data_IF_389402309336
#
_entry.id   IF_389402309336
#
_cell.length_a   1.000
_cell.length_b   1.000
_cell.length_c   1.000
_cell.angle_alpha   90.00
_cell.angle_beta   90.00
_cell.angle_gamma   90.00
#
_symmetry.space_group_name_H-M   'P 1'
#
loop_
_entity.id
_entity.type
_entity.pdbx_description
1 polymer ?
#
# COMPACT_ATOMS: atom_id res chain seq x y z
N UNK A 1 -2.26 37.60 10.35
CA UNK A 1 -1.57 37.14 9.47
C UNK A 1 -0.72 36.08 9.11
N UNK A 2 -2.31 35.51 8.34
CA UNK A 2 -1.89 34.14 7.36
C UNK A 2 -0.69 34.27 6.47
N UNK A 3 -0.02 33.33 6.47
CA UNK A 3 0.50 33.10 5.03
C UNK A 3 0.68 31.72 4.07
N UNK A 4 -0.24 31.56 3.56
CA UNK A 4 0.04 30.35 2.68
C UNK A 4 1.36 29.64 2.37
N UNK A 5 1.52 28.40 2.42
CA UNK A 5 2.37 27.68 1.80
C UNK A 5 2.07 26.76 0.56
N UNK A 6 2.09 27.05 -0.48
CA UNK A 6 1.94 26.34 -1.98
C UNK A 6 2.55 25.21 -2.12
N UNK A 7 1.79 24.33 -2.58
CA UNK A 7 1.99 22.75 -2.94
C UNK A 7 3.20 22.73 -4.21
N UNK A 8 3.48 21.91 -4.17
CA UNK A 8 4.27 21.45 -5.22
C UNK A 8 4.02 19.79 -5.88
N UNK A 9 2.76 19.96 -6.25
CA UNK A 9 2.11 18.37 -6.29
C UNK A 9 2.70 18.12 -7.98
N UNK A 10 3.56 17.37 -8.15
CA UNK A 10 4.20 16.06 -9.35
C UNK A 10 2.71 15.83 -9.63
N UNK A 11 2.50 16.12 -10.83
CA UNK A 11 1.18 15.75 -12.17
C UNK A 11 2.11 14.42 -12.39
N UNK A 12 1.07 13.24 -12.07
CA UNK A 12 1.41 12.04 -13.31
C UNK A 12 0.10 12.20 -14.21
N UNK A 13 0.91 12.35 -15.38
CA UNK A 13 -0.32 12.24 -16.75
C UNK A 13 -0.64 11.05 -17.18
N UNK A 14 -1.68 10.08 -16.33
CA UNK A 14 -2.16 9.00 -17.12
C UNK A 14 -2.64 8.71 -18.92
N UNK A 15 -1.48 9.28 -19.61
CA UNK A 15 -2.39 9.22 -21.35
C UNK A 15 -2.28 7.66 -21.71
N UNK A 16 -3.93 7.24 -22.31
CA UNK A 16 -4.52 6.19 -23.13
C UNK A 16 -4.42 6.74 -24.03
N UNK A 17 -4.31 6.19 -25.29
CA UNK A 17 -4.42 6.40 -26.94
C UNK A 17 -4.84 4.75 -27.09
N UNK A 18 -6.53 4.98 -27.83
CA UNK A 18 -7.19 4.06 -28.33
C UNK A 18 -6.85 3.56 -29.66
N UNK A 19 -6.66 2.25 -29.29
CA UNK A 19 -6.91 1.80 -30.83
C UNK A 19 -8.07 1.61 -31.83
N UNK A 20 -8.16 2.04 -33.14
CA UNK A 20 -8.95 1.74 -33.83
C UNK A 20 -8.55 0.49 -34.86
N UNK A 21 -9.64 -0.11 -35.29
CA UNK A 21 -9.30 -1.81 -36.11
C UNK A 21 -9.73 -1.34 -37.54
N UNK A 22 -9.09 -2.22 -38.38
CA UNK A 22 -9.50 -2.69 -39.55
C UNK A 22 -8.49 -3.00 -40.36
N UNK A 23 -8.68 -3.61 -41.38
CA UNK A 23 -8.12 -5.59 -41.81
C UNK A 23 -7.57 -5.91 -42.49
N UNK A 24 -7.19 -7.36 -42.13
CA UNK A 24 -6.11 -8.28 -43.43
C UNK A 24 -6.61 -8.52 -44.85
N UNK A 25 -5.86 -8.90 -45.84
CA UNK A 25 -6.32 -9.51 -46.93
C UNK A 25 -5.59 -10.95 -46.81
N UNK A 26 -5.95 -11.78 -47.55
CA UNK A 26 -5.83 -13.04 -47.84
C UNK A 26 -4.51 -13.65 -48.95
N UNK A 27 -4.43 -14.84 -49.15
CA UNK A 27 -3.60 -15.49 -50.04
C UNK A 27 -1.96 -15.59 -50.12
N UNK A 28 -1.56 -16.79 -50.18
CA UNK A 28 -1.73 -18.11 -50.24
C UNK A 28 -0.38 -19.55 -50.85
N UNK A 29 -1.14 -20.56 -50.85
CA UNK A 29 -0.49 -21.12 -51.73
C UNK A 29 1.15 -22.21 -50.82
N UNK A 30 0.62 -23.24 -51.07
CA UNK A 30 1.45 -24.38 -51.21
C UNK A 30 2.63 -24.87 -50.53
N UNK A 31 2.98 -26.19 -50.97
CA UNK A 31 2.65 -27.55 -51.04
C UNK A 31 3.79 -28.65 -49.98
N UNK A 32 3.17 -29.81 -49.70
CA UNK A 32 3.64 -31.32 -50.11
C UNK A 32 4.98 -31.50 -49.53
N UNK A 33 4.65 -32.80 -48.75
CA UNK A 33 4.86 -33.90 -49.17
C UNK A 33 4.92 -35.11 -48.40
N UNK A 34 4.33 -36.27 -48.72
CA UNK A 34 4.35 -37.40 -47.71
C UNK A 34 4.99 -38.85 -47.66
N UNK A 35 4.62 -39.00 -46.54
CA UNK A 35 5.79 -40.80 -45.91
C UNK A 35 4.89 -41.54 -45.48
N UNK A 36 4.52 -42.86 -46.07
CA UNK A 36 3.38 -43.67 -45.14
C UNK A 36 4.26 -45.17 -44.90
N UNK A 37 3.70 -45.85 -44.37
CA UNK A 37 3.22 -47.27 -43.83
C UNK A 37 4.42 -47.82 -42.71
N UNK A 38 3.96 -48.63 -42.13
CA UNK A 38 2.81 -49.70 -42.19
C UNK A 38 2.79 -50.29 -40.47
N UNK A 39 1.82 -50.66 -40.22
CA UNK A 39 1.41 -51.46 -39.39
C UNK A 39 2.72 -52.65 -38.34
N UNK A 40 2.13 -53.08 -37.37
CA UNK A 40 1.66 -54.46 -37.19
C UNK A 40 0.95 -54.35 -35.66
N UNK A 41 0.05 -55.75 -35.35
CA UNK A 41 -0.88 -56.15 -34.26
C UNK A 41 -0.66 -56.36 -33.25
N UNK A 42 -1.55 -55.91 -32.15
CA UNK A 42 -2.38 -56.55 -30.99
C UNK A 42 -1.91 -57.84 -30.25
N UNK A 43 -2.69 -58.71 -28.78
CA UNK A 43 -3.42 -57.87 -28.00
C UNK A 43 -3.94 -57.48 -26.47
N UNK A 44 -5.18 -57.13 -26.17
CA UNK A 44 -6.06 -57.57 -25.73
C UNK A 44 -5.84 -56.91 -23.74
N UNK A 45 -6.82 -56.03 -23.33
CA UNK A 45 -6.84 -55.56 -22.41
C UNK A 45 -7.75 -54.29 -21.98
N UNK A 46 -9.28 -55.26 -22.04
CA UNK A 46 -10.95 -54.79 -21.57
C UNK A 46 -10.34 -53.41 -20.62
N UNK A 47 -11.18 -52.75 -20.56
CA UNK A 47 -12.28 -52.08 -19.81
C UNK A 47 -13.02 -50.85 -20.47
N UNK A 48 -14.52 -50.70 -20.51
CA UNK A 48 -15.15 -50.31 -21.13
C UNK A 48 -15.75 -48.83 -20.28
N UNK A 49 -15.36 -47.16 -21.08
CA UNK A 49 -15.80 -46.16 -20.65
C UNK A 49 -17.10 -45.80 -21.49
N UNK A 50 -18.40 -45.57 -20.74
CA UNK A 50 -19.63 -45.28 -21.62
C UNK A 50 -19.50 -43.94 -22.53
N UNK A 51 -20.24 -44.29 -23.60
CA UNK A 51 -19.77 -42.72 -24.88
C UNK A 51 -20.91 -41.86 -24.51
N UNK A 52 -20.59 -40.38 -24.19
CA UNK A 52 -21.24 -39.15 -24.30
C UNK A 52 -21.77 -39.17 -25.26
N UNK A 53 -23.11 -38.99 -25.42
CA UNK A 53 -24.25 -38.49 -26.04
C UNK A 53 -24.27 -37.25 -26.42
N UNK A 54 -24.08 -36.69 -27.83
CA UNK A 54 -23.88 -34.69 -27.49
C UNK A 54 -25.35 -34.55 -27.32
N UNK A 55 -25.63 -33.86 -26.68
CA UNK A 55 -26.90 -32.81 -25.98
C UNK A 55 -26.35 -31.97 -27.20
N UNK A 56 -28.16 -31.02 -27.28
CA UNK A 56 -28.51 -29.97 -28.28
C UNK A 56 -28.30 -29.01 -27.38
N UNK A 57 -27.51 -28.47 -27.72
CA UNK A 57 -26.98 -26.66 -27.14
C UNK A 57 -28.37 -25.56 -26.50
N UNK A 58 -28.81 -26.01 -25.73
CA UNK A 58 -29.83 -25.30 -25.01
C UNK A 58 -29.21 -23.81 -24.83
N UNK A 59 -29.66 -22.58 -25.93
CA UNK A 59 -29.76 -21.51 -25.71
C UNK A 59 -29.64 -20.93 -24.36
N UNK A 60 -28.94 -20.58 -23.46
CA UNK A 60 -29.16 -19.99 -22.19
C UNK A 60 -30.07 -18.35 -22.87
N UNK A 61 -31.29 -17.96 -21.83
CA UNK A 61 -32.00 -16.72 -22.16
C UNK A 61 -30.80 -16.39 -22.56
N UNK A 62 -30.88 -15.15 -23.49
CA UNK A 62 -29.96 -13.49 -23.23
C UNK A 62 -30.55 -12.85 -21.81
N UNK A 63 -29.67 -12.84 -20.67
CA UNK A 63 -29.45 -11.89 -19.32
C UNK A 63 -30.30 -10.48 -19.92
N UNK A 64 -30.71 -9.79 -19.52
CA UNK A 64 -30.96 -8.60 -19.94
C UNK A 64 -29.45 -7.96 -19.96
N UNK A 65 -29.50 -6.60 -21.17
CA UNK A 65 -29.11 -5.68 -20.95
C UNK A 65 -28.99 -4.45 -19.05
N UNK A 66 -27.75 -4.88 -18.58
CA UNK A 66 -27.83 -4.84 -17.25
C UNK A 66 -27.66 -2.80 -18.06
N UNK A 67 -28.17 -2.21 -16.65
CA UNK A 67 -28.00 -0.78 -16.43
C UNK A 67 -26.66 -0.55 -16.67
N UNK A 68 -26.16 0.21 -17.35
CA UNK A 68 -24.31 0.09 -17.68
C UNK A 68 -24.19 1.10 -16.37
N UNK A 69 -22.94 0.54 -15.87
CA UNK A 69 -22.71 0.81 -14.69
C UNK A 69 -20.73 1.79 -15.11
N UNK A 70 -21.34 3.21 -14.75
CA UNK A 70 -20.09 4.29 -15.71
C UNK A 70 -19.00 3.97 -14.41
N UNK A 71 -18.21 4.65 -14.98
CA UNK A 71 -16.71 4.57 -14.40
C UNK A 71 -17.04 6.16 -13.43
N UNK A 72 -16.94 6.25 -12.33
CA UNK A 72 -16.67 7.85 -11.56
C UNK A 72 -15.69 7.95 -10.88
N UNK A 73 -15.05 8.79 -10.70
CA UNK A 73 -13.76 9.08 -10.11
C UNK A 73 -13.77 10.42 -9.31
N UNK A 74 -13.11 10.39 -7.92
CA UNK A 74 -13.61 11.84 -6.84
C UNK A 74 -12.06 11.50 -5.98
N UNK A 75 -12.35 13.26 -5.75
CA UNK A 75 -10.44 13.48 -4.87
C UNK A 75 -10.55 14.06 -3.83
N UNK A 76 -10.09 14.05 -2.72
CA UNK A 76 -10.09 14.96 -1.35
C UNK A 76 -9.05 15.10 -0.74
N UNK A 77 -8.57 15.81 0.53
CA UNK A 77 -7.22 15.61 0.66
C UNK A 77 -7.29 15.48 2.41
N UNK A 78 -7.07 14.73 2.32
CA UNK A 78 -6.68 13.86 4.09
C UNK A 78 -5.51 13.35 4.37
N UNK A 79 -5.46 13.46 5.95
CA UNK A 79 -3.40 12.60 6.07
C UNK A 79 -2.48 13.17 5.27
N UNK A 80 -2.71 14.64 5.00
CA UNK A 80 -1.45 15.22 4.53
C UNK A 80 -0.97 14.60 3.04
N UNK A 81 -2.12 14.42 2.22
CA UNK A 81 -2.05 13.65 0.68
C UNK A 81 -3.37 13.70 0.18
N UNK A 82 -3.66 13.28 -1.32
CA UNK A 82 -5.10 13.33 -1.71
C UNK A 82 -5.27 11.94 -1.94
N UNK A 83 -6.21 11.44 -1.26
CA UNK A 83 -7.19 10.74 -1.56
C UNK A 83 -7.49 10.59 -2.89
N UNK A 84 -7.63 9.66 -3.92
CA UNK A 84 -8.41 9.37 -5.05
C UNK A 84 -8.81 8.12 -4.84
N UNK A 85 -10.13 8.21 -5.12
CA UNK A 85 -11.47 6.94 -5.33
C UNK A 85 -12.05 6.82 -6.67
N UNK A 86 -11.95 5.76 -7.15
CA UNK A 86 -12.40 5.36 -8.60
C UNK A 86 -13.41 4.35 -8.62
N UNK A 87 -14.26 4.43 -8.99
CA UNK A 87 -15.47 2.90 -8.88
C UNK A 87 -16.56 3.30 -9.96
N UNK A 88 -17.00 1.69 -10.14
CA UNK A 88 -18.57 2.15 -10.85
C UNK A 88 -19.87 2.07 -10.54
N UNK A 89 -20.80 2.72 -10.69
CA UNK A 89 -22.16 3.28 -10.32
C UNK A 89 -23.12 3.42 -11.36
N UNK A 90 -24.48 3.52 -11.13
CA UNK A 90 -25.49 3.61 -11.99
C UNK A 90 -25.25 5.11 -12.47
N UNK A 91 -25.39 6.11 -12.04
CA UNK A 91 -25.20 7.60 -11.73
C UNK A 91 -24.54 8.50 -10.55
N UNK A 92 -24.50 9.54 -11.55
CA UNK A 92 -23.14 10.33 -10.54
C UNK A 92 -23.49 10.88 -9.45
N UNK A 93 -25.31 11.12 -9.15
CA UNK A 93 -25.63 11.30 -7.84
C UNK A 93 -25.44 10.72 -6.37
N UNK A 94 -25.69 8.84 -7.12
CA UNK A 94 -25.29 7.75 -6.31
C UNK A 94 -23.64 7.33 -5.89
N UNK A 95 -22.62 7.67 -6.99
CA UNK A 95 -21.28 7.65 -7.08
C UNK A 95 -21.35 9.13 -6.17
N UNK A 96 -21.83 10.35 -6.29
CA UNK A 96 -21.39 11.22 -5.51
C UNK A 96 -21.37 11.22 -3.86
N UNK A 97 -22.86 10.72 -3.77
CA UNK A 97 -22.87 10.30 -2.22
C UNK A 97 -21.95 8.83 -1.83
N UNK A 98 -21.77 7.69 -1.94
CA UNK A 98 -20.76 7.06 -2.10
C UNK A 98 -19.21 7.15 -2.14
N UNK A 99 -18.56 8.40 -2.58
CA UNK A 99 -17.58 9.14 -2.43
C UNK A 99 -17.53 9.97 -1.11
N UNK A 100 -18.69 10.77 -1.07
CA UNK A 100 -18.77 11.86 0.14
C UNK A 100 -19.14 10.53 1.46
N UNK A 101 -19.42 9.71 1.55
CA UNK A 101 -20.08 8.85 2.38
C UNK A 101 -17.77 8.30 3.04
N UNK A 102 -17.06 7.72 1.99
CA UNK A 102 -15.92 7.23 1.86
C UNK A 102 -15.05 8.20 2.61
N UNK A 103 -15.11 9.51 2.44
CA UNK A 103 -14.28 10.60 2.50
C UNK A 103 -14.48 11.53 4.13
N UNK A 104 -15.78 11.06 4.66
CA UNK A 104 -15.92 11.64 5.83
C UNK A 104 -15.14 10.66 6.72
N UNK A 105 -15.45 9.23 6.65
CA UNK A 105 -14.70 8.40 7.32
C UNK A 105 -13.00 8.58 7.31
N UNK A 106 -12.86 8.47 6.06
CA UNK A 106 -11.46 9.28 5.87
C UNK A 106 -11.24 10.19 6.62
N UNK A 107 -11.71 11.46 6.84
CA UNK A 107 -11.26 12.26 7.56
C UNK A 107 -11.71 12.62 9.33
N UNK A 108 -12.78 11.60 9.81
CA UNK A 108 -12.80 10.76 10.48
C UNK A 108 -11.45 10.13 11.47
N UNK A 109 -11.04 9.36 10.58
CA UNK A 109 -9.82 8.40 10.61
C UNK A 109 -8.11 9.38 11.01
N UNK A 110 -8.81 10.62 10.51
CA UNK A 110 -7.30 11.53 10.01
C UNK A 110 -7.55 12.20 11.89
N UNK A 111 -8.77 12.92 12.11
CA UNK A 111 -9.25 13.01 13.35
C UNK A 111 -8.69 12.36 14.70
N UNK A 112 -8.44 10.81 13.82
CA UNK A 112 -8.24 9.62 14.76
C UNK A 112 -6.14 9.81 15.43
N UNK A 113 -5.99 9.19 14.07
CA UNK A 113 -4.41 9.36 13.92
C UNK A 113 -4.18 10.28 13.41
N UNK A 114 -3.58 11.52 13.12
CA UNK A 114 -3.39 12.49 13.09
C UNK A 114 -2.15 12.88 13.61
N UNK A 115 -0.61 12.63 13.66
CA UNK A 115 -0.15 13.48 14.29
C UNK A 115 0.57 15.19 14.47
N UNK A 116 -0.33 15.73 13.47
CA UNK A 116 0.08 16.81 13.38
C UNK A 116 -1.49 17.87 13.49
N UNK A 117 -2.74 17.05 13.78
CA UNK A 117 -3.64 17.94 14.83
C UNK A 117 -3.26 17.43 15.99
N UNK A 118 -3.36 18.66 16.77
CA UNK A 118 -3.47 19.02 18.27
C UNK A 118 -4.23 17.83 18.98
N UNK A 119 -5.79 18.68 18.20
CA UNK A 119 -7.02 17.44 19.17
C UNK A 119 -7.70 15.78 18.90
N UNK A 120 -6.29 15.70 17.61
CA UNK A 120 -6.28 14.17 17.42
C UNK A 120 -6.54 13.37 18.51
N UNK A 121 -7.27 12.12 18.37
CA UNK A 121 -7.36 11.38 19.39
C UNK A 121 -5.72 10.81 20.16
N UNK A 122 -4.87 10.50 19.00
CA UNK A 122 -3.39 10.09 19.13
C UNK A 122 -2.86 11.07 19.74
N UNK A 123 -2.74 12.29 19.52
CA UNK A 123 -1.89 13.04 20.20
C UNK A 123 -2.96 13.40 21.51
N UNK A 124 -4.26 13.51 21.91
CA UNK A 124 -4.57 13.16 23.61
C UNK A 124 -3.84 12.45 24.04
N UNK A 125 -4.05 11.09 23.62
CA UNK A 125 -3.04 9.68 24.12
C UNK A 125 -1.71 10.20 24.58
N UNK A 126 -0.85 10.69 23.71
CA UNK A 126 0.78 11.55 23.87
C UNK A 126 0.58 12.54 24.61
N UNK A 127 -0.27 13.19 25.34
CA UNK A 127 -0.72 14.21 25.80
C UNK A 127 -0.90 13.61 27.48
N UNK A 128 -1.49 12.88 27.55
CA UNK A 128 -1.68 11.98 28.65
C UNK A 128 -0.44 11.25 29.98
N UNK A 129 0.89 11.29 28.63
CA UNK A 129 1.93 10.64 29.39
C UNK A 129 3.07 11.75 28.56
N UNK A 130 2.77 13.27 28.67
CA UNK A 130 3.84 14.12 28.04
C UNK A 130 4.87 14.26 29.36
N UNK A 131 4.23 14.54 30.46
CA UNK A 131 5.19 14.84 32.25
C UNK A 131 5.82 13.52 33.12
N UNK A 132 4.40 12.52 33.07
CA UNK A 132 4.88 11.77 33.87
C UNK A 132 4.09 9.84 33.28
N UNK A 133 4.62 9.30 33.93
CA UNK A 133 3.75 7.46 33.64
C UNK A 133 2.56 7.86 34.35
N UNK A 134 1.39 7.75 33.69
CA UNK A 134 -0.19 7.97 34.30
C UNK A 134 -0.49 6.56 33.82
N UNK A 135 -2.20 6.47 34.74
CA UNK A 135 -2.60 5.39 34.17
C UNK A 135 -2.97 4.96 32.71
N UNK A 136 -3.51 3.75 32.46
CA UNK A 136 -3.72 3.01 30.99
C UNK A 136 -5.15 4.23 30.25
N UNK A 137 -4.78 4.31 29.19
CA UNK A 137 -5.91 5.42 28.55
C UNK A 137 -6.92 5.01 27.38
N UNK A 138 -7.91 4.62 28.05
CA UNK A 138 -9.35 4.45 26.87
C UNK A 138 -8.77 5.21 25.38
N UNK A 139 -8.89 4.07 24.34
CA UNK A 139 -8.86 4.82 22.91
C UNK A 139 -9.98 3.95 22.39
N UNK A 140 -10.39 4.55 21.54
CA UNK A 140 -11.53 4.14 20.01
C UNK A 140 -10.89 3.16 19.19
N UNK A 141 -11.33 1.94 18.89
CA UNK A 141 -11.63 0.97 18.12
C UNK A 141 -10.61 0.93 16.83
N UNK A 142 -10.58 2.30 16.33
CA UNK A 142 -9.59 1.81 15.08
C UNK A 142 -8.30 2.27 15.62
N UNK A 143 -8.03 3.14 16.65
CA UNK A 143 -7.10 3.53 17.52
C UNK A 143 -6.16 2.62 17.94
N UNK A 144 -6.88 1.51 18.23
CA UNK A 144 -6.68 0.64 19.11
C UNK A 144 -6.29 -0.84 18.15
N UNK A 145 -6.70 -1.03 17.34
CA UNK A 145 -6.81 -1.58 16.04
C UNK A 145 -5.42 -1.08 15.36
N UNK A 146 -5.27 0.09 14.81
CA UNK A 146 -4.25 0.44 14.65
C UNK A 146 -2.75 0.26 15.16
N UNK A 147 -2.54 0.19 16.77
CA UNK A 147 -1.72 -0.07 17.65
C UNK A 147 -1.18 -1.16 18.10
N UNK A 148 -2.70 -2.15 17.51
CA UNK A 148 -2.49 -3.84 18.06
C UNK A 148 -1.75 -4.03 16.39
N UNK A 149 -1.81 -3.59 15.22
CA UNK A 149 -1.15 -4.12 13.88
C UNK A 149 0.12 -3.52 13.87
N UNK A 150 0.13 -2.75 14.43
CA UNK A 150 1.52 -1.97 14.68
C UNK A 150 2.85 -2.62 15.82
N UNK A 151 2.04 -2.97 16.65
CA UNK A 151 2.92 -3.73 18.00
C UNK A 151 3.75 -5.11 17.31
N UNK A 152 2.68 -5.42 16.43
CA UNK A 152 2.78 -7.11 15.97
C UNK A 152 4.02 -7.23 14.88
N UNK A 153 4.03 -6.00 14.35
CA UNK A 153 4.61 -5.71 13.44
C UNK A 153 6.28 -5.12 13.41
N UNK A 154 6.07 -4.52 14.61
CA UNK A 154 7.08 -4.23 15.47
C UNK A 154 8.04 -5.22 15.84
N UNK A 155 7.21 -6.04 16.58
CA UNK A 155 7.82 -7.52 17.00
C UNK A 155 8.69 -8.08 16.32
N UNK A 156 7.74 -8.62 14.90
CA UNK A 156 7.93 -9.45 14.16
C UNK A 156 9.32 -8.97 12.84
N UNK A 157 9.29 -7.68 13.01
CA UNK A 157 10.19 -6.85 12.53
C UNK A 157 11.87 -6.80 12.90
N UNK A 158 11.68 -7.11 14.57
CA UNK A 158 12.43 -6.75 15.88
C UNK A 158 13.29 -5.08 15.62
N UNK A 159 11.99 -4.67 15.91
CA UNK A 159 11.53 -2.80 15.92
C UNK A 159 12.10 -2.19 14.84
N UNK A 160 12.16 -2.54 13.20
CA UNK A 160 12.35 -2.33 12.06
C UNK A 160 11.52 -1.21 11.86
N UNK A 161 9.94 -1.62 12.39
CA UNK A 161 8.80 -1.01 12.28
C UNK A 161 8.69 -0.44 13.68
N UNK A 162 8.44 1.01 13.67
CA UNK A 162 7.77 1.24 15.12
C UNK A 162 7.00 2.76 15.06
N UNK A 163 6.42 2.95 15.99
CA UNK A 163 5.34 3.88 15.44
C UNK A 163 5.43 4.76 16.51
N UNK A 164 6.71 4.53 17.49
CA UNK A 164 7.07 5.18 18.71
C UNK A 164 8.20 6.20 18.26
N UNK A 165 8.38 5.89 17.15
CA UNK A 165 9.62 7.00 16.33
C UNK A 165 8.81 9.04 16.42
N UNK A 166 7.93 9.15 16.41
CA UNK A 166 7.70 10.49 16.56
C UNK A 166 8.25 11.50 17.20
N UNK A 167 9.14 11.76 18.31
CA UNK A 167 9.83 12.28 18.65
C UNK A 167 11.31 12.85 17.48
N UNK A 168 11.67 11.75 16.98
CA UNK A 168 12.46 11.79 16.42
C UNK A 168 11.96 11.97 15.07
N UNK A 169 11.06 11.88 14.50
CA UNK A 169 10.49 12.30 12.85
C UNK A 169 10.10 13.64 13.19
N UNK A 170 9.76 14.04 14.53
CA UNK A 170 9.56 16.03 14.55
C UNK A 170 10.70 16.57 14.36
N UNK A 171 12.10 15.85 15.11
CA UNK A 171 13.38 16.45 14.58
C UNK A 171 13.95 16.65 13.06
N UNK A 172 13.42 16.10 12.93
CA UNK A 172 13.23 15.33 11.20
C UNK A 172 12.96 16.14 10.34
N UNK A 173 11.85 16.74 10.78
CA UNK A 173 10.72 17.37 9.87
C UNK A 173 11.31 19.14 10.03
N UNK A 174 12.00 19.12 11.55
CA UNK A 174 12.77 20.48 11.72
C UNK A 174 13.77 20.45 10.91
N UNK A 175 14.59 19.40 10.62
CA UNK A 175 15.67 19.18 9.90
C UNK A 175 15.90 19.87 8.48
N UNK A 176 14.47 19.05 7.92
CA UNK A 176 14.46 19.28 6.60
C UNK A 176 13.69 20.81 6.14
N UNK A 177 13.47 21.46 7.52
CA UNK A 177 12.61 22.86 6.91
C UNK A 177 13.95 23.66 7.05
N UNK A 178 15.05 23.08 7.98
CA UNK A 178 15.94 24.20 8.43
C UNK A 178 17.29 23.70 7.66
N UNK A 179 17.30 22.57 7.10
CA UNK A 179 18.45 22.25 6.14
C UNK A 179 19.62 22.25 7.22
N UNK A 180 19.41 21.65 8.30
CA UNK A 180 20.58 21.43 9.41
C UNK A 180 19.96 20.40 10.30
N UNK A 181 20.85 19.87 11.15
CA UNK A 181 21.06 18.64 11.58
C UNK A 181 20.43 18.42 12.99
N UNK A 182 19.90 17.99 13.19
CA UNK A 182 19.02 18.10 15.02
C UNK A 182 20.27 18.26 16.14
N UNK A 183 19.88 19.12 16.87
CA UNK A 183 21.75 19.09 18.05
C UNK A 183 21.52 17.44 18.52
N UNK A 184 22.57 17.53 18.70
CA UNK A 184 22.93 16.21 19.53
C UNK A 184 22.35 15.59 20.23
N UNK A 185 22.37 16.97 21.52
CA UNK A 185 21.82 16.37 22.81
C UNK A 185 20.42 16.33 22.65
N UNK A 186 19.39 17.40 21.83
CA UNK A 186 18.11 17.17 21.71
C UNK A 186 17.88 15.45 21.12
N UNK A 187 18.95 15.53 20.05
CA UNK A 187 18.69 13.98 19.43
C UNK A 187 18.75 13.06 20.67
N UNK A 188 19.46 13.00 20.80
CA UNK A 188 19.69 12.01 22.28
C UNK A 188 18.63 11.67 23.02
N UNK A 189 18.17 12.93 23.76
CA UNK A 189 17.04 12.78 24.06
C UNK A 189 15.84 12.24 23.92
N UNK A 190 15.76 12.47 22.45
CA UNK A 190 14.36 12.42 21.29
C UNK A 190 14.49 10.36 21.45
N UNK A 191 15.75 9.81 21.30
CA UNK A 191 15.78 8.51 20.87
C UNK A 191 15.19 7.83 22.21
N UNK A 192 15.86 8.09 23.73
CA UNK A 192 15.17 7.38 24.61
C UNK A 192 14.08 7.44 24.67
N UNK A 193 13.59 7.99 24.18
CA UNK A 193 11.73 7.80 24.14
C UNK A 193 10.82 6.82 23.01
N UNK A 194 12.10 6.35 22.28
CA UNK A 194 11.74 5.69 20.89
C UNK A 194 11.86 4.30 21.96
N UNK A 195 10.82 2.87 21.69
CA UNK A 195 10.73 1.79 21.17
C UNK A 195 9.57 1.33 21.72
N UNK A 196 9.31 0.39 20.96
CA UNK A 196 7.43 -0.68 21.08
C UNK A 196 7.39 -1.04 22.30
N UNK A 197 8.33 -1.30 22.65
CA UNK A 197 8.22 -2.41 24.33
C UNK A 197 7.76 -1.49 24.96
N UNK A 198 7.82 0.13 25.02
CA UNK A 198 7.69 1.07 25.99
C UNK A 198 6.20 1.23 25.73
N UNK A 199 5.42 0.59 25.09
CA UNK A 199 3.81 0.59 24.88
C UNK A 199 3.09 -0.62 25.38
N UNK A 200 2.17 -0.42 25.92
CA UNK A 200 1.78 -1.76 26.80
C UNK A 200 -0.13 -1.15 26.14
N UNK A 201 -0.65 -2.34 25.75
CA UNK A 201 -1.73 -2.37 25.13
C UNK A 201 -2.46 -3.87 25.86
N UNK A 202 -3.83 -2.92 26.32
CA UNK A 202 -5.22 -3.95 26.84
C UNK A 202 -6.04 -4.28 25.71
N UNK A 203 -6.21 -5.62 25.69
CA UNK A 203 -6.92 -5.72 24.26
C UNK A 203 -8.56 -5.82 24.81
N UNK A 204 -8.70 -5.89 26.04
CA UNK A 204 -9.45 -6.60 26.60
C UNK A 204 -10.03 -5.25 26.98
N UNK A 205 -9.81 -4.32 27.40
CA UNK A 205 -10.35 -2.97 27.63
C UNK A 205 -10.27 -1.84 27.24
N UNK A 206 -9.58 -1.83 26.00
CA UNK A 206 -8.77 -1.35 24.53
C UNK A 206 -8.19 0.15 25.30
N UNK A 207 -7.06 -0.29 26.13
CA UNK A 207 -6.61 0.51 26.84
C UNK A 207 -4.85 0.68 26.64
N UNK A 208 -4.23 2.02 26.13
CA UNK A 208 -3.18 2.16 25.69
C UNK A 208 -2.36 2.69 27.29
N UNK A 209 -1.27 1.97 27.67
CA UNK A 209 0.27 2.97 28.25
C UNK A 209 1.23 3.11 27.82
N UNK A 210 1.45 4.70 27.85
CA UNK A 210 3.30 4.66 27.24
C UNK A 210 3.79 4.61 28.95
N UNK A 211 4.83 4.13 28.58
CA UNK A 211 5.87 3.76 29.64
C UNK A 211 7.14 4.66 29.64
N UNK A 212 7.15 5.42 29.16
CA UNK A 212 8.53 6.64 29.28
C UNK A 212 7.38 7.84 28.87
N UNK A 213 7.92 8.92 30.03
CA UNK A 213 7.15 10.32 29.52
C UNK A 213 7.56 10.73 28.52
N UNK A 214 6.88 11.59 27.96
CA UNK A 214 7.51 12.67 26.63
C UNK A 214 7.13 12.09 25.35
N UNK A 215 6.90 10.62 25.68
CA UNK A 215 7.06 9.61 24.27
C UNK A 215 5.78 10.40 23.45
N UNK A 216 5.96 9.94 21.95
CA UNK A 216 5.01 10.64 20.97
C UNK A 216 4.92 9.27 19.67
N UNK A 217 4.23 9.22 19.28
CA UNK A 217 2.97 8.05 18.43
C UNK A 217 3.50 8.79 16.82
N UNK A 218 3.60 8.04 15.87
CA UNK A 218 3.60 8.68 14.96
C UNK A 218 3.21 7.56 14.20
N UNK A 219 1.73 7.30 13.22
CA UNK A 219 1.56 6.61 12.64
C UNK A 219 1.32 6.80 10.79
N UNK A 220 1.90 7.54 10.67
CA UNK A 220 2.39 7.93 9.33
C UNK A 220 2.88 6.97 8.21
N UNK A 221 3.37 5.77 8.82
CA UNK A 221 3.44 4.55 8.13
C UNK A 221 2.34 3.10 8.60
N UNK A 222 1.34 3.33 8.66
CA UNK A 222 0.24 2.45 8.37
C UNK A 222 -1.13 3.17 8.50
N UNK A 223 -1.28 4.05 8.76
CA UNK A 223 -2.51 4.77 9.00
C UNK A 223 -3.30 5.30 7.29
N UNK A 224 -2.77 5.25 6.55
CA UNK A 224 -3.30 5.56 5.12
C UNK A 224 -3.70 4.13 4.49
N UNK A 225 -2.97 3.00 4.72
CA UNK A 225 -2.98 1.66 4.38
C UNK A 225 -4.55 1.64 4.89
N UNK A 226 -4.79 2.01 6.22
CA UNK A 226 -6.03 1.34 7.26
C UNK A 226 -7.10 2.12 6.82
N UNK A 227 -6.78 3.48 6.15
CA UNK A 227 -8.00 4.47 6.05
C UNK A 227 -8.36 4.05 4.49
N UNK A 228 -7.59 3.40 3.06
CA UNK A 228 -7.84 2.96 1.96
C UNK A 228 -8.81 1.55 2.87
N UNK A 229 -8.55 0.93 3.37
CA UNK A 229 -8.65 -0.62 3.94
C UNK A 229 -10.49 -0.40 4.13
N UNK A 230 -10.59 0.81 5.34
CA UNK A 230 -12.07 1.24 5.78
C UNK A 230 -12.79 2.17 5.03
N UNK A 231 -12.23 3.14 3.92
CA UNK A 231 -12.88 3.32 2.41
C UNK A 231 -13.36 2.55 2.14
N UNK A 232 -12.71 1.28 1.64
CA UNK A 232 -12.88 0.45 0.33
C UNK A 232 -14.46 -0.74 0.83
N UNK A 233 -13.97 -0.91 2.28
CA UNK A 233 -14.71 -1.75 3.07
C UNK A 233 -16.61 -0.71 3.85
N UNK A 234 -16.61 0.48 3.34
CA UNK A 234 -17.93 1.19 3.40
C UNK A 234 -18.20 0.92 2.07
N UNK A 235 -17.58 1.24 1.01
CA UNK A 235 -18.50 1.39 -0.23
C UNK A 235 -18.87 -0.14 -0.65
N UNK A 236 -17.88 -1.00 -0.21
CA UNK A 236 -19.06 -2.83 -0.54
C UNK A 236 -19.92 -2.70 0.38
N UNK A 237 -19.96 -2.60 1.62
CA UNK A 237 -20.69 -2.93 2.82
C UNK A 237 -22.03 -2.16 2.91
N UNK A 238 -22.16 -1.20 2.55
CA UNK A 238 -23.01 0.42 2.42
C UNK A 238 -23.73 0.59 1.36
N UNK A 239 -22.79 0.51 0.41
CA UNK A 239 -22.80 0.76 -1.14
C UNK A 239 -23.57 -0.30 -2.23
N UNK A 240 -22.77 -1.64 -2.08
CA UNK A 240 -22.62 -2.69 -3.06
C UNK A 240 -21.61 -2.49 -4.05
N UNK A 241 -20.75 -1.83 -3.55
CA UNK A 241 -19.91 -1.28 -4.58
C UNK A 241 -18.53 -2.37 -4.41
N UNK A 242 -18.54 -3.30 -4.43
CA UNK A 242 -17.10 -3.93 -4.79
C UNK A 242 -15.85 -3.40 -5.98
N UNK A 243 -16.16 -3.14 -7.29
CA UNK A 243 -15.32 -2.21 -7.84
C UNK A 243 -14.75 -1.48 -7.77
N UNK A 244 -13.79 -1.03 -6.71
CA UNK A 244 -13.60 0.31 -6.09
C UNK A 244 -12.24 0.29 -6.22
N UNK A 245 -11.51 1.00 -6.37
CA UNK A 245 -9.82 1.65 -6.04
C UNK A 245 -9.82 2.63 -5.31
N UNK A 246 -8.92 2.74 -3.96
CA UNK A 246 -8.90 3.75 -3.17
C UNK A 246 -7.05 4.09 -3.16
N UNK A 247 -7.05 5.30 -3.62
CA UNK A 247 -5.09 5.53 -3.42
C UNK A 247 -5.02 6.40 -2.87
N UNK A 248 -4.18 6.54 -2.06
CA UNK A 248 -3.60 7.81 -1.36
C UNK A 248 -2.49 7.92 -1.10
N UNK A 249 -1.49 8.59 -2.47
CA UNK A 249 -0.70 8.80 -3.01
C UNK A 249 -0.09 7.28 -3.69
N UNK A 250 1.46 6.75 -2.80
CA UNK A 250 1.68 5.53 -3.26
C UNK A 250 0.96 3.68 -2.57
N UNK A 251 -0.16 4.34 -1.83
CA UNK A 251 -0.69 2.97 -0.95
C UNK A 251 -2.13 3.21 -1.78
N UNK A 252 -2.07 2.40 -2.36
CA UNK A 252 -3.37 1.63 -3.33
C UNK A 252 -4.13 0.01 -2.88
N UNK A 253 -5.13 0.48 -3.02
CA UNK A 253 -6.39 -0.50 -2.33
C UNK A 253 -7.35 -1.06 -3.79
N UNK A 254 -7.21 -2.01 -3.78
CA UNK A 254 -7.85 -2.57 -4.86
C UNK A 254 -9.42 -3.56 -4.50
N UNK A 255 -10.34 -3.28 -5.57
CA UNK A 255 -11.69 -4.33 -4.68
C UNK A 255 -11.56 -5.52 -6.28
N UNK A 256 -12.27 -5.67 -6.85
CA UNK A 256 -13.21 -6.75 -7.84
C UNK A 256 -12.63 -5.56 -9.17
N UNK A 257 -12.04 -6.91 -10.38
CA UNK A 257 -11.51 -5.84 -11.34
C UNK A 257 -12.77 -5.03 -11.81
N UNK A 258 -12.21 -4.49 -12.62
CA UNK A 258 -13.07 -3.16 -13.22
C UNK A 258 -14.38 -4.12 -14.79
N UNK A 259 -14.53 -3.80 -15.08
CA UNK A 259 -16.02 -4.66 -16.13
C UNK A 259 -15.08 -5.11 -17.22
N UNK A 260 -14.74 -6.34 -17.66
CA UNK A 260 -14.35 -6.61 -18.97
C UNK A 260 -12.65 -7.02 -19.05
N UNK A 261 -12.09 -6.61 -17.29
CA UNK A 261 -11.05 -6.96 -17.05
C UNK A 261 -10.11 -7.69 -15.71
N UNK A 262 -8.94 -8.59 -15.87
CA UNK A 262 -8.48 -9.33 -14.85
C UNK A 262 -7.98 -8.49 -13.59
N UNK A 263 -8.10 -7.05 -13.38
CA UNK A 263 -8.16 -6.55 -12.57
C UNK A 263 -7.47 -4.78 -12.79
N UNK A 264 -7.17 -4.18 -11.69
CA UNK A 264 -6.42 -2.83 -11.89
C UNK A 264 -5.10 -3.26 -12.15
N UNK A 265 -4.79 -1.86 -13.47
CA UNK A 265 -3.56 -1.61 -13.71
C UNK A 265 -2.84 -0.55 -12.71
N UNK A 266 -1.75 -0.96 -12.06
CA UNK A 266 -0.93 -0.22 -10.93
C UNK A 266 0.40 0.53 -11.65
N UNK A 267 0.79 1.25 -12.01
CA UNK A 267 2.50 1.71 -12.22
C UNK A 267 3.38 1.64 -11.19
N UNK A 268 4.51 1.10 -11.26
CA UNK A 268 5.32 1.39 -10.02
C UNK A 268 6.40 2.11 -10.96
N UNK A 269 7.04 2.88 -10.08
CA UNK A 269 7.63 3.97 -10.67
C UNK A 269 9.32 3.65 -10.48
N UNK A 270 9.94 3.54 -11.56
CA UNK A 270 11.31 3.17 -11.72
C UNK A 270 12.59 4.40 -11.04
N UNK A 271 12.86 4.15 -9.89
CA UNK A 271 14.55 4.56 -8.67
C UNK A 271 15.24 5.21 -9.59
N UNK A 272 15.89 4.83 -10.81
CA UNK A 272 16.70 4.63 -11.57
C UNK A 272 16.17 5.10 -13.08
N UNK A 273 16.72 6.00 -13.47
CA UNK A 273 16.81 6.11 -15.30
C UNK A 273 16.97 5.21 -16.22
N UNK A 274 17.73 4.13 -15.44
CA UNK A 274 17.62 3.01 -16.22
C UNK A 274 17.23 1.96 -16.56
N UNK A 275 15.93 1.49 -15.00
CA UNK A 275 14.91 1.04 -15.41
C UNK A 275 13.83 1.56 -16.12
N UNK A 276 12.77 0.58 -16.53
CA UNK A 276 11.33 0.25 -16.68
C UNK A 276 10.56 0.63 -15.91
N UNK A 277 9.20 1.48 -16.03
CA UNK A 277 8.45 1.19 -15.05
C UNK A 277 7.90 -0.01 -15.43
N UNK A 278 7.39 -0.88 -13.91
CA UNK A 278 6.41 -2.00 -14.06
C UNK A 278 4.81 -1.76 -13.89
N UNK A 279 4.35 -2.76 -14.09
CA UNK A 279 2.85 -2.50 -14.64
C UNK A 279 2.33 -4.16 -13.38
N UNK A 280 1.65 -3.85 -12.35
CA UNK A 280 0.96 -4.87 -12.36
C UNK A 280 -0.66 -4.89 -12.55
N UNK A 281 -1.01 -6.39 -12.11
CA UNK A 281 -2.54 -6.07 -12.54
C UNK A 281 -2.68 -6.65 -11.48
N UNK A 282 -3.84 -6.02 -11.03
CA UNK A 282 -4.48 -6.12 -8.92
C UNK A 282 -6.03 -6.59 -8.96
N UNK A 283 -5.98 -7.28 -8.14
CA UNK A 283 -7.85 -7.65 -8.04
C UNK A 283 -7.70 -8.21 -6.33
N UNK A 284 -8.71 -7.41 -5.59
CA UNK A 284 -8.93 -7.55 -3.68
C UNK A 284 -7.19 -7.44 -3.29
N UNK A 285 -6.97 -6.73 -3.87
CA UNK A 285 -5.37 -6.63 -3.12
C UNK A 285 -4.80 -4.99 -2.77
N UNK A 286 -4.31 -4.65 -2.43
CA UNK A 286 -3.24 -3.53 -1.76
C UNK A 286 -1.88 -3.64 -2.46
N UNK A 287 -1.70 -2.45 -2.67
CA UNK A 287 -0.03 -2.06 -3.05
C UNK A 287 0.34 -0.83 -2.55
N UNK A 288 1.68 -0.85 -1.66
CA UNK A 288 2.20 0.30 -1.22
C UNK A 288 3.43 0.51 -1.76
N UNK A 289 3.58 1.54 -1.85
CA UNK A 289 5.57 1.54 -2.17
C UNK A 289 5.84 2.82 -1.02
N UNK A 290 7.52 2.27 -0.34
CA UNK A 290 8.53 3.61 0.24
C UNK A 290 9.66 3.31 -0.52
N UNK A 291 9.38 5.16 -0.73
CA UNK A 291 10.83 5.14 -1.03
C UNK A 291 11.26 6.46 -0.91
N UNK A 292 13.15 7.03 -1.15
CA UNK A 292 13.55 8.30 -0.99
C UNK A 292 13.03 9.72 -2.25
N UNK A 293 12.26 8.85 -3.15
CA UNK A 293 12.10 9.74 -4.43
C UNK A 293 11.49 10.77 -4.08
N UNK A 294 10.60 11.06 -3.40
CA UNK A 294 9.66 11.96 -3.38
C UNK A 294 10.21 12.78 -1.92
N UNK A 295 10.19 12.50 -0.75
CA UNK A 295 10.66 12.96 0.69
C UNK A 295 12.02 12.40 1.17
N UNK A 296 13.33 13.47 0.88
CA UNK A 296 14.42 13.17 1.70
C UNK A 296 15.49 14.68 2.09
N UNK A 297 15.92 14.91 2.68
CA UNK A 297 16.71 16.42 3.02
C UNK A 297 18.70 15.72 2.71
N UNK A 298 19.11 16.61 1.74
CA UNK A 298 20.47 16.57 1.99
C UNK A 298 21.27 17.69 2.71
N UNK A 299 22.14 17.32 3.80
CA UNK A 299 22.57 17.95 4.26
C UNK A 299 24.31 17.64 4.45
N UNK A 300 25.31 18.56 4.61
CA UNK A 300 26.46 18.38 4.28
C UNK A 300 27.06 17.40 3.42
N UNK A 301 26.42 17.41 2.52
CA UNK A 301 26.77 16.22 1.17
C UNK A 301 26.05 15.03 1.47
N UNK A 302 25.41 14.64 2.50
CA UNK A 302 24.59 13.26 3.07
C UNK A 302 23.44 13.65 2.77
N UNK A 303 22.37 12.96 1.69
CA UNK A 303 21.14 12.03 1.59
C UNK A 303 20.26 11.55 2.94
N UNK A 304 19.44 12.56 3.37
CA UNK A 304 18.59 11.10 4.61
C UNK A 304 17.45 11.03 4.18
N UNK A 305 16.60 9.77 3.81
CA UNK A 305 15.21 9.65 3.23
C UNK A 305 14.50 9.76 4.65
N UNK A 306 12.67 10.18 4.65
CA UNK A 306 12.18 10.70 5.34
C UNK A 306 11.90 9.40 6.16
N UNK A 307 12.25 7.53 5.84
CA UNK A 307 12.24 6.80 6.40
C UNK A 307 13.11 6.87 7.25
N UNK A 308 13.18 6.79 8.50
CA UNK A 308 14.14 6.40 9.60
C UNK A 308 14.21 5.21 10.17
N UNK A 309 15.60 4.70 10.41
CA UNK A 309 15.61 3.46 11.47
C UNK A 309 15.10 3.82 12.46
N UNK A 310 14.13 3.05 13.84
CA UNK A 310 14.10 3.34 14.94
C UNK A 310 15.34 3.02 15.85
N UNK A 311 16.52 2.42 15.49
CA UNK A 311 16.98 1.74 15.89
C UNK A 311 18.29 2.96 16.40
N UNK A 312 18.54 3.65 15.17
CA UNK A 312 19.82 4.73 15.03
C UNK A 312 19.21 6.31 15.11
N UNK A 313 17.95 6.44 14.76
CA UNK A 313 17.00 7.36 14.98
C UNK A 313 17.04 8.17 13.72
N UNK A 314 18.03 7.74 12.50
CA UNK A 314 18.44 8.48 11.55
C UNK A 314 17.80 7.83 10.23
N UNK A 315 17.58 8.96 9.03
CA UNK A 315 16.80 8.94 7.75
C UNK A 315 17.84 7.93 7.48
N UNK A 316 17.26 7.14 6.35
CA UNK A 316 18.05 6.60 5.53
C UNK A 316 18.64 7.00 4.62
N UNK A 317 19.95 6.10 4.56
CA UNK A 317 21.03 7.23 3.73
C UNK A 317 20.93 6.38 2.06
N UNK A 318 20.94 4.88 1.98
CA UNK A 318 20.80 4.04 0.93
C UNK A 318 19.81 4.52 0.47
N UNK A 319 19.79 4.80 -0.91
CA UNK A 319 19.29 5.02 -1.47
C UNK A 319 17.67 3.93 -1.78
N UNK A 320 16.51 3.22 -1.40
CA UNK A 320 15.90 2.23 -1.73
C UNK A 320 14.28 2.70 -2.35
N UNK A 321 13.46 1.25 -3.02
CA UNK A 321 12.76 1.59 -3.37
C UNK A 321 11.77 0.15 -3.15
N UNK A 322 10.96 -0.05 -1.96
CA UNK A 322 10.12 -1.09 -1.65
C UNK A 322 8.57 -0.74 -1.99
N UNK A 323 8.45 -1.84 -2.75
CA UNK A 323 6.74 -1.78 -3.11
C UNK A 323 6.39 -3.13 -2.35
N UNK A 324 5.26 -3.55 -1.82
CA UNK A 324 4.76 -4.26 -0.91
C UNK A 324 3.48 -4.41 -1.65
N UNK A 325 2.98 -5.98 -2.28
CA UNK A 325 1.43 -6.31 -2.22
C UNK A 325 0.96 -7.41 -1.09
N UNK A 326 -0.36 -6.49 -0.52
CA UNK A 326 -0.50 -7.63 0.24
C UNK A 326 -1.90 -7.69 -0.33
N UNK A 327 -2.98 -8.67 1.48
CA UNK A 327 -4.20 -8.48 1.13
C UNK A 327 -5.24 -7.13 1.31
N UNK A 328 -4.52 -6.58 2.23
CA UNK A 328 -5.08 -5.48 2.39
C UNK A 328 -4.41 -4.38 3.12
N UNK A 329 -4.69 -2.76 2.99
CA UNK A 329 -3.47 -1.93 2.37
C UNK A 329 -2.96 -1.84 3.69
N UNK A 330 -3.45 -2.00 5.39
CA UNK A 330 -2.73 -1.24 6.43
C UNK A 330 -1.04 -2.36 6.22
N UNK A 331 -1.68 -3.45 5.80
CA UNK A 331 -0.14 -4.79 5.79
C UNK A 331 0.78 -4.22 4.97
N UNK A 332 0.16 -3.94 3.29
CA UNK A 332 1.12 -3.44 2.20
C UNK A 332 2.21 -1.71 2.84
N UNK A 333 1.29 -0.75 3.42
CA UNK A 333 1.84 0.36 3.66
C UNK A 333 2.88 0.07 5.01
N UNK A 334 2.29 -0.37 5.99
CA UNK A 334 3.40 -0.85 7.03
C UNK A 334 4.73 -1.81 6.67
N UNK A 335 4.35 -2.64 5.79
CA UNK A 335 5.92 -4.19 5.42
C UNK A 335 6.48 -2.69 4.48
N UNK A 336 6.37 -2.01 3.96
CA UNK A 336 7.23 -1.65 3.16
C UNK A 336 8.19 -0.84 4.21
N UNK A 337 7.81 -0.36 5.30
CA UNK A 337 8.70 0.49 6.07
C UNK A 337 9.50 0.10 6.77
N UNK A 338 8.57 -1.55 7.40
CA UNK A 338 9.95 -2.45 7.90
C UNK A 338 10.69 -3.23 6.92
N UNK A 339 10.44 -2.93 5.88
CA UNK A 339 11.15 -3.68 4.44
C UNK A 339 12.55 -2.71 4.11
N UNK A 340 11.73 -1.38 4.18
CA UNK A 340 12.87 -0.51 3.88
C UNK A 340 14.31 -0.10 4.94
N UNK A 341 13.77 -0.66 5.93
CA UNK A 341 14.70 -0.60 7.47
C UNK A 341 15.53 -1.74 7.48
N UNK A 342 14.88 -3.06 7.00
CA UNK A 342 15.64 -4.23 7.72
C UNK A 342 16.95 -4.45 6.59
N UNK A 343 17.80 -5.43 6.65
CA UNK A 343 18.80 -6.28 5.66
C UNK A 343 18.01 -6.45 4.79
N UNK A 344 18.16 -6.72 3.45
CA UNK A 344 17.57 -6.90 2.33
C UNK A 344 16.87 -8.17 3.01
N UNK A 345 18.00 -9.24 2.58
CA UNK A 345 17.49 -10.97 3.25
C UNK A 345 16.55 -10.79 4.33
N UNK A 346 16.37 -10.59 5.49
CA UNK A 346 15.66 -10.70 6.67
C UNK A 346 14.20 -9.69 6.29
N UNK A 347 15.01 -8.59 5.48
CA UNK A 347 13.41 -7.79 4.58
C UNK A 347 12.28 -9.27 3.73
N UNK A 348 13.08 -9.72 2.89
CA UNK A 348 12.22 -10.96 2.01
C UNK A 348 11.71 -11.98 3.52
N UNK A 349 11.99 -12.77 4.49
CA UNK A 349 11.70 -13.66 5.38
C UNK A 349 10.49 -12.90 5.72
N UNK A 350 10.56 -11.74 6.54
CA UNK A 350 9.35 -10.96 7.23
C UNK A 350 8.07 -11.37 5.74
N UNK A 351 8.78 -10.80 4.72
CA UNK A 351 7.01 -10.52 3.23
C UNK A 351 6.96 -12.22 3.21
N UNK A 352 7.82 -13.23 3.75
CA UNK A 352 7.59 -14.53 2.61
C UNK A 352 6.60 -15.58 4.23
N UNK A 353 6.72 -14.80 5.02
CA UNK A 353 6.03 -15.78 6.48
C UNK A 353 5.13 -14.39 6.07
N UNK A 354 4.28 -13.49 5.81
CA UNK A 354 3.24 -13.01 5.59
C UNK A 354 2.50 -13.69 4.71
N UNK A 355 1.08 -14.32 5.35
CA UNK A 355 0.35 -14.41 4.31
C UNK A 355 -0.47 -13.57 3.15
N UNK A 356 -0.07 -13.85 1.74
CA UNK A 356 -0.69 -13.20 0.49
C UNK A 356 0.36 -11.98 0.20
N UNK A 357 1.16 -12.13 1.35
CA UNK A 357 2.49 -10.73 1.40
C UNK A 357 3.25 -10.92 0.18
N UNK A 358 4.14 -10.47 -0.84
CA UNK A 358 4.64 -9.67 -1.96
C UNK A 358 5.22 -8.75 -1.85
N UNK A 359 6.79 -9.17 -1.82
CA UNK A 359 7.99 -7.49 -2.33
C UNK A 359 8.68 -7.21 -3.48
N UNK A 360 8.48 -6.21 -4.09
CA UNK A 360 9.92 -5.99 -4.82
C UNK A 360 10.90 -4.91 -4.82
N UNK A 361 12.09 -4.92 -4.46
CA UNK A 361 13.10 -4.11 -3.39
C UNK A 361 14.00 -3.66 -4.53
N UNK A 362 14.06 -2.19 -4.95
CA UNK A 362 15.30 -1.79 -5.53
C UNK A 362 16.18 -1.25 -4.36
N UNK A 363 17.37 -1.40 -4.75
CA UNK A 363 17.88 -0.31 -4.02
C UNK A 363 19.26 -0.03 -5.22
N UNK A 364 19.62 1.13 -4.71
CA UNK A 364 20.95 1.84 -5.70
C UNK A 364 21.95 2.38 -4.88
N UNK A 365 23.06 1.40 -5.58
CA UNK A 365 24.46 1.32 -4.80
C UNK A 365 25.16 2.89 -5.14
N UNK A 366 26.01 3.20 -4.47
CA UNK A 366 27.55 4.60 -5.04
C UNK A 366 27.33 4.38 -6.80
N UNK A 367 27.36 3.15 -7.69
CA UNK A 367 27.09 3.43 -8.63
C UNK A 367 25.80 3.51 -9.18
N UNK A 368 25.36 3.87 -9.06
CA UNK A 368 23.58 4.06 -9.83
C UNK A 368 23.20 2.66 -10.47
N UNK A 369 23.86 1.61 -10.24
CA UNK A 369 23.35 0.47 -10.68
C UNK A 369 22.65 -0.08 -10.03
N UNK A 370 21.43 -0.76 -9.97
CA UNK A 370 19.96 -1.37 -9.35
C UNK A 370 19.93 -2.24 -9.20
N UNK A 371 20.14 -2.10 -7.97
CA UNK A 371 20.08 -4.10 -7.42
C UNK A 371 18.78 -4.22 -7.28
N UNK A 372 18.23 -5.08 -8.05
CA UNK A 372 16.89 -5.88 -7.70
C UNK A 372 16.69 -7.16 -6.93
N UNK A 373 15.55 -7.00 -6.35
CA UNK A 373 15.05 -8.48 -4.92
C UNK A 373 13.63 -8.08 -5.49
N UNK A 374 12.83 -9.28 -5.47
CA UNK A 374 11.68 -9.64 -5.21
C UNK A 374 11.44 -10.85 -4.45
N UNK A 375 10.69 -10.49 -3.74
CA UNK A 375 9.77 -12.37 -2.87
C UNK A 375 9.47 -13.31 -4.45
N UNK A 376 9.05 -14.55 -3.85
CA UNK A 376 8.83 -15.87 -4.52
C UNK A 376 7.37 -15.15 -5.48
N UNK A 377 6.35 -14.66 -4.28
CA UNK A 377 5.09 -14.72 -4.58
C UNK A 377 5.17 -13.09 -4.89
N UNK A 378 6.06 -12.14 -5.89
CA UNK A 378 5.49 -11.10 -6.35
C UNK A 378 5.72 -11.15 -7.84
N UNK A 379 5.07 -11.00 -8.98
CA UNK A 379 4.46 -11.08 -10.15
C UNK A 379 5.95 -11.08 -11.12
N UNK A 380 6.07 -11.65 -11.85
CA UNK A 380 7.20 -11.47 -12.48
C UNK A 380 6.31 -10.55 -14.01
N UNK A 381 7.59 -10.33 -14.44
CA UNK A 381 7.24 -9.28 -15.79
C UNK A 381 6.53 -9.98 -17.20
#
# INVERSE_FOLDING_TARGET
>A
MTCYSLLLAGFCHLTLTGALSRPAPLNGTRSAERGARNEEREPEGTFGLPRRVPHPALRAPSEGRGVGSSRFEFESKHMGTTFRITFYAADRPTAKKAADAAFVRIAELDGIMSDYKKESELMRLCRAFASEVAAPVKVSDDLFFVLQKAEALSIKSDGAFDVTVGPVVQLWRLARRTQELPDPKEFARARERVGYKMVKLDPQKKTVQLLTPGMQLDLGGIAKGYAADEALKLLRDTFGIKRALVAASGDILCGEPPPGTDGWKVEIAPIAKSQKPRTLTLANAAVSTSGDLEQFVEIKGVRYSHVLDPKTGLGLTGRRSVTVIAPDGITADSMTKAASVLPRERALELIEGTPGAAAYIVILDNDEKPVTTSSKRFPKE
#
